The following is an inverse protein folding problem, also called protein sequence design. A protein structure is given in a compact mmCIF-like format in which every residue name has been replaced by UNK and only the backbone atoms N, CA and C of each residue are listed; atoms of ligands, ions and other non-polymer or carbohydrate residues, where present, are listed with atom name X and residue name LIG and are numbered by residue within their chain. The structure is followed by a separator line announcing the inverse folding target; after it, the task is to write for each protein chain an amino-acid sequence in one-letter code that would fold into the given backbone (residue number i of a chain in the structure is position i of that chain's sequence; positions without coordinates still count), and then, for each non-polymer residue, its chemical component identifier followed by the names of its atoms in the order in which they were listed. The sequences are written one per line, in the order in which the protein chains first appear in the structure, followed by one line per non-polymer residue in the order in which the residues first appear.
data_IF_884434192771
#
_entry.id   IF_884434192771
#
_cell.length_a   1.000
_cell.length_b   1.000
_cell.length_c   1.000
_cell.angle_alpha   90.00
_cell.angle_beta   90.00
_cell.angle_gamma   90.00
#
_symmetry.space_group_name_H-M   'P 1'
#
loop_
_entity.id
_entity.type
_entity.pdbx_description
1 polymer ?
#
# COMPACT_ATOMS: atom_id res chain seq x y z
N UNK A 1 0.77 10.17 7.70
CA UNK A 1 0.11 10.54 6.50
C UNK A 1 0.99 11.61 6.28
N UNK A 2 2.00 12.45 5.54
CA UNK A 2 2.44 13.29 4.87
C UNK A 2 1.42 14.30 3.49
N UNK A 3 1.80 15.40 3.14
CA UNK A 3 1.02 15.56 2.91
C UNK A 3 -0.20 16.31 3.07
N UNK A 4 -0.76 17.00 4.15
CA UNK A 4 -1.08 17.24 5.03
C UNK A 4 -2.98 18.16 4.16
N UNK A 5 -2.72 18.35 2.85
CA UNK A 5 -3.81 18.35 2.22
C UNK A 5 -4.70 17.91 1.62
N UNK A 6 -4.02 16.41 1.41
CA UNK A 6 -4.52 15.46 0.85
C UNK A 6 -3.97 13.48 1.22
N UNK A 7 -4.08 13.97 2.97
CA UNK A 7 -3.99 12.75 4.03
C UNK A 7 -5.37 12.25 3.75
N UNK A 8 -5.56 10.61 3.62
CA UNK A 8 -6.88 9.69 3.47
C UNK A 8 -7.82 9.84 4.50
N UNK A 9 -7.47 10.23 5.46
CA UNK A 9 -9.06 10.90 6.74
C UNK A 9 -9.38 12.22 6.40
N UNK A 10 -8.32 13.02 5.84
CA UNK A 10 -8.72 14.43 6.14
C UNK A 10 -9.35 15.42 4.82
N UNK A 11 -8.73 14.89 3.36
CA UNK A 11 -8.89 15.34 2.21
C UNK A 11 -10.60 15.46 1.94
N UNK A 12 -11.00 17.52 1.79
CA UNK A 12 -12.12 17.40 1.87
C UNK A 12 -12.92 16.78 3.01
N UNK A 13 -12.64 16.68 4.22
CA UNK A 13 -13.48 16.30 5.61
C UNK A 13 -12.82 17.21 6.51
N UNK A 14 -13.39 17.55 7.42
CA UNK A 14 -12.76 17.95 9.02
C UNK A 14 -12.20 17.14 9.38
N UNK A 15 -11.92 16.14 9.02
CA UNK A 15 -10.76 15.38 10.23
C UNK A 15 -11.95 14.68 11.22
N UNK A 16 -10.71 14.11 12.70
CA UNK A 16 -10.99 13.38 13.61
C UNK A 16 -11.22 14.76 14.52
N UNK A 17 -12.35 14.62 15.59
CA UNK A 17 -12.90 15.74 16.67
C UNK A 17 -11.64 15.34 17.68
N UNK A 18 -11.28 14.00 17.84
CA UNK A 18 -10.35 13.26 18.72
C UNK A 18 -9.45 12.87 18.45
N UNK A 19 -8.54 12.87 18.93
CA UNK A 19 -6.78 11.74 18.41
C UNK A 19 -7.51 10.26 18.23
N UNK A 20 -7.14 9.88 16.68
CA UNK A 20 -7.66 8.48 15.96
C UNK A 20 -6.84 7.53 16.58
N UNK A 21 -5.84 8.04 16.99
CA UNK A 21 -4.61 6.63 17.39
C UNK A 21 -3.42 6.99 18.46
N UNK A 22 -3.53 5.97 19.32
CA UNK A 22 -2.50 6.14 20.37
C UNK A 22 -1.02 7.55 20.00
N UNK A 23 -0.62 7.68 18.63
CA UNK A 23 0.52 8.31 18.07
C UNK A 23 -0.01 8.40 16.75
N UNK A 24 -0.55 9.88 16.32
CA UNK A 24 -0.99 11.05 15.78
C UNK A 24 -0.23 11.41 14.88
N UNK A 25 0.89 11.34 13.81
CA UNK A 25 1.90 12.35 13.28
C UNK A 25 1.49 13.79 12.67
N UNK A 26 0.14 13.87 12.52
CA UNK A 26 -0.14 14.83 11.98
C UNK A 26 0.27 16.43 12.18
N UNK A 27 -0.21 16.19 13.56
CA UNK A 27 -0.15 18.11 14.82
C UNK A 27 1.23 18.51 14.19
N UNK A 28 2.29 17.68 14.38
CA UNK A 28 3.98 17.48 14.09
C UNK A 28 3.92 18.24 12.59
N UNK A 29 3.33 17.18 11.91
CA UNK A 29 3.84 17.92 10.00
C UNK A 29 3.01 19.47 9.80
N UNK A 30 2.11 19.32 10.41
CA UNK A 30 1.24 20.70 10.33
C UNK A 30 2.16 22.06 11.06
N UNK A 31 2.58 21.42 11.98
CA UNK A 31 3.73 22.54 12.63
C UNK A 31 4.61 22.24 11.70
N UNK A 32 5.25 21.43 10.95
CA UNK A 32 6.69 21.53 10.17
C UNK A 32 6.13 22.37 9.17
N UNK A 33 5.13 22.21 8.26
CA UNK A 33 4.97 22.67 6.97
C UNK A 33 4.64 24.23 7.10
N UNK A 34 4.25 24.51 8.27
CA UNK A 34 3.78 26.00 8.55
C UNK A 34 5.15 26.89 8.73
N UNK A 35 6.35 26.13 9.37
CA UNK A 35 7.48 26.98 9.74
C UNK A 35 8.99 26.64 9.04
N UNK A 36 8.96 25.41 8.17
CA UNK A 36 9.93 25.29 8.01
C UNK A 36 9.89 25.21 6.25
N UNK A 37 10.58 25.45 5.43
CA UNK A 37 10.72 25.87 4.02
C UNK A 37 9.95 24.63 3.54
N UNK A 38 9.38 24.77 2.20
CA UNK A 38 8.75 24.38 1.02
C UNK A 38 9.45 24.06 0.20
N UNK A 39 9.58 22.98 -0.52
CA UNK A 39 10.43 22.40 -1.91
C UNK A 39 8.91 21.95 -2.55
N UNK A 40 8.21 22.45 -3.76
CA UNK A 40 7.07 21.83 -4.12
C UNK A 40 7.83 21.22 -5.55
N UNK A 41 7.51 19.74 -5.99
CA UNK A 41 8.01 18.82 -6.95
C UNK A 41 6.23 17.78 -7.63
N UNK A 42 6.05 18.18 -8.62
CA UNK A 42 4.93 17.51 -9.23
C UNK A 42 3.65 18.32 -8.94
N UNK A 43 3.77 19.28 -7.85
CA UNK A 43 2.82 19.93 -7.67
C UNK A 43 2.13 19.44 -5.90
N UNK A 44 3.39 19.17 -5.51
CA UNK A 44 3.12 18.40 -3.46
C UNK A 44 4.56 18.91 -3.51
N UNK A 45 4.60 19.25 -1.95
CA UNK A 45 5.36 19.11 -0.33
C UNK A 45 6.06 18.27 -0.76
N UNK A 46 7.09 18.26 -1.58
CA UNK A 46 8.43 17.31 -1.64
C UNK A 46 9.25 17.13 -0.51
N UNK A 47 10.02 18.27 -0.45
CA UNK A 47 10.87 18.27 0.58
C UNK A 47 9.86 20.08 1.54
N UNK A 48 9.98 19.31 3.25
CA UNK A 48 10.01 19.86 3.86
C UNK A 48 11.12 20.61 4.90
N UNK A 49 11.68 21.32 4.90
CA UNK A 49 12.95 21.54 5.62
C UNK A 49 13.94 21.11 4.74
N UNK A 50 14.47 20.48 5.55
CA UNK A 50 16.12 19.09 4.91
C UNK A 50 15.86 17.97 4.68
N UNK A 51 14.40 17.32 4.59
CA UNK A 51 13.71 15.75 4.66
C UNK A 51 13.16 16.18 3.63
N UNK A 52 12.76 14.83 3.00
CA UNK A 52 11.60 14.79 1.70
C UNK A 52 10.19 14.09 2.64
N UNK A 53 9.47 15.00 2.75
CA UNK A 53 8.05 14.89 3.42
C UNK A 53 7.80 13.75 4.13
N UNK A 54 7.74 12.59 3.12
CA UNK A 54 7.47 10.88 3.27
C UNK A 54 8.40 10.73 4.38
N UNK A 55 9.90 11.07 4.81
CA UNK A 55 10.34 10.56 5.77
C UNK A 55 10.16 11.02 6.64
N UNK A 56 9.60 12.05 7.17
CA UNK A 56 8.98 12.27 8.96
C UNK A 56 7.78 10.93 9.03
N UNK A 57 7.44 10.20 7.61
CA UNK A 57 6.23 9.28 8.41
C UNK A 57 7.30 7.91 8.42
N UNK A 58 8.43 7.91 7.93
CA UNK A 58 8.91 6.55 7.81
C UNK A 58 9.79 6.57 8.81
N UNK A 59 10.22 7.63 9.38
CA UNK A 59 11.13 7.99 10.58
C UNK A 59 10.27 7.38 11.99
N UNK A 60 9.02 8.05 11.93
CA UNK A 60 8.64 7.26 12.58
C UNK A 60 7.71 5.71 12.74
N UNK A 61 7.92 5.66 11.53
CA UNK A 61 7.17 4.30 11.53
C UNK A 61 8.49 3.36 12.27
N UNK A 62 9.62 3.84 11.75
CA UNK A 62 11.09 2.81 12.31
C UNK A 62 10.78 3.45 14.21
N UNK A 63 10.59 4.44 14.64
CA UNK A 63 10.40 4.75 15.97
C UNK A 63 9.65 3.49 16.95
N UNK A 64 8.58 3.63 16.22
CA UNK A 64 7.23 3.25 16.57
C UNK A 64 7.69 1.65 17.10
N UNK A 65 7.96 0.75 15.54
CA UNK A 65 8.13 -0.65 15.73
C UNK A 65 9.54 -0.71 16.39
N UNK A 66 10.37 0.33 16.88
CA UNK A 66 11.52 0.04 17.83
C UNK A 66 10.87 0.13 19.49
N UNK A 67 10.30 0.88 19.66
CA UNK A 67 9.87 1.65 20.92
C UNK A 67 9.19 0.19 21.61
N UNK A 68 8.49 -0.17 20.91
CA UNK A 68 7.59 -1.20 21.91
C UNK A 68 7.53 -2.86 21.00
N UNK A 69 9.01 -3.43 21.09
CA UNK A 69 9.22 -4.67 20.30
C UNK A 69 8.95 -6.00 20.90
N UNK A 70 7.60 -5.39 21.90
CA UNK A 70 7.06 -7.00 22.97
C UNK A 70 5.65 -6.51 22.36
N UNK A 71 5.12 -5.33 22.31
CA UNK A 71 4.00 -4.98 22.38
C UNK A 71 2.95 -5.40 20.72
N UNK A 72 2.00 -6.38 21.21
CA UNK A 72 0.65 -6.49 20.57
C UNK A 72 0.37 -4.27 19.40
N UNK A 73 1.08 -4.43 18.27
CA UNK A 73 1.12 -3.20 17.42
C UNK A 73 0.36 -3.35 16.06
N UNK A 74 -0.40 -2.49 15.90
CA UNK A 74 -0.99 -2.20 14.35
C UNK A 74 -0.58 -0.19 14.33
N UNK A 75 0.23 -0.64 13.05
CA UNK A 75 0.40 0.87 12.63
C UNK A 75 0.15 1.19 10.96
N UNK A 76 -0.36 2.20 10.87
CA UNK A 76 -0.77 2.42 9.30
C UNK A 76 0.24 4.16 9.12
N UNK A 77 1.24 4.08 7.79
CA UNK A 77 2.05 4.69 7.75
C UNK A 77 1.97 5.01 5.81
N UNK A 78 1.70 6.16 5.52
CA UNK A 78 0.97 6.61 4.19
C UNK A 78 1.78 7.51 3.67
N UNK A 79 2.54 8.03 2.58
CA UNK A 79 3.50 8.64 2.05
C UNK A 79 2.80 9.00 0.89
N UNK A 80 2.05 10.26 0.17
CA UNK A 80 2.01 10.74 -1.01
C UNK A 80 2.76 11.41 -1.83
N UNK A 81 3.58 12.56 -0.64
CA UNK A 81 4.07 13.39 -1.90
C UNK A 81 5.21 13.45 -2.40
N UNK A 82 5.63 11.89 -2.88
CA UNK A 82 6.12 11.58 -4.03
C UNK A 82 6.00 10.60 -4.91
N UNK A 83 4.82 10.13 -4.77
CA UNK A 83 3.85 9.03 -5.21
C UNK A 83 2.46 9.40 -6.37
N UNK A 84 1.92 10.39 -5.69
CA UNK A 84 0.21 11.10 -6.04
C UNK A 84 0.31 11.03 -7.79
N UNK A 85 0.79 12.64 -7.82
CA UNK A 85 0.80 13.74 -8.81
C UNK A 85 1.17 12.78 -10.39
N UNK A 86 2.86 12.64 -10.50
CA UNK A 86 3.42 11.93 -11.40
C UNK A 86 3.98 10.36 -11.10
N UNK A 87 4.47 9.64 -12.24
CA UNK A 87 4.47 8.65 -12.51
C UNK A 87 6.05 7.94 -12.22
N UNK A 88 6.60 9.46 -12.78
CA UNK A 88 7.90 9.07 -12.58
C UNK A 88 8.66 9.69 -11.09
N UNK A 89 7.94 10.35 -10.78
CA UNK A 89 8.37 10.81 -8.81
C UNK A 89 8.86 9.75 -8.30
N UNK A 90 8.22 8.23 -8.12
CA UNK A 90 8.63 7.33 -7.22
C UNK A 90 9.96 7.09 -7.22
N UNK A 91 10.37 6.83 -8.89
CA UNK A 91 12.10 6.86 -8.76
C UNK A 91 12.61 7.43 -8.17
N UNK A 92 12.51 8.61 -7.58
CA UNK A 92 13.53 9.76 -6.94
C UNK A 92 13.63 9.06 -5.47
N UNK A 93 12.44 7.94 -5.08
CA UNK A 93 12.57 7.93 -3.51
C UNK A 93 12.91 6.30 -3.87
N UNK A 94 13.03 5.76 -4.59
CA UNK A 94 13.66 4.42 -4.66
C UNK A 94 14.68 3.84 -3.69
N UNK A 95 15.79 4.87 -3.69
CA UNK A 95 16.84 4.55 -2.87
C UNK A 95 16.63 4.95 -1.46
N UNK A 96 15.96 5.86 -0.96
CA UNK A 96 15.42 5.90 0.18
C UNK A 96 14.33 5.01 0.81
N UNK A 97 13.40 4.49 0.13
CA UNK A 97 12.67 2.79 0.23
C UNK A 97 13.42 2.16 0.43
N UNK A 98 14.56 1.78 0.00
CA UNK A 98 15.48 0.53 0.05
C UNK A 98 15.96 0.95 1.68
N UNK A 99 16.96 1.81 1.74
CA UNK A 99 17.83 1.96 3.18
C UNK A 99 16.63 2.23 4.16
N UNK A 100 15.32 1.99 4.19
CA UNK A 100 14.43 2.26 5.15
C UNK A 100 13.85 0.74 5.33
N UNK A 101 13.58 0.21 4.29
CA UNK A 101 13.71 -1.07 4.49
C UNK A 101 14.84 -1.84 4.98
N UNK A 102 16.12 -1.89 4.92
CA UNK A 102 17.02 -2.47 4.99
C UNK A 102 17.60 -2.15 6.52
N UNK A 103 16.44 -1.14 7.33
CA UNK A 103 16.66 -0.61 8.78
C UNK A 103 15.63 -1.42 9.23
N UNK A 104 14.55 -1.13 8.51
CA UNK A 104 13.74 -2.13 9.54
C UNK A 104 14.28 -4.37 9.44
N UNK A 105 15.08 -4.16 8.57
CA UNK A 105 15.40 -5.41 8.24
C UNK A 105 16.55 -5.44 9.56
N UNK A 106 17.47 -4.77 9.60
CA UNK A 106 18.74 -4.49 10.48
C UNK A 106 18.12 -4.69 12.06
N UNK A 107 17.14 -3.56 12.46
CA UNK A 107 16.69 -3.57 13.77
C UNK A 107 15.38 -4.37 13.90
N UNK A 108 15.34 -5.79 13.36
CA UNK A 108 14.75 -7.13 13.38
C UNK A 108 13.10 -6.67 13.66
N UNK A 109 12.74 -5.48 12.93
CA UNK A 109 10.96 -5.11 12.46
C UNK A 109 10.48 -6.54 11.63
N UNK A 110 10.90 -6.46 10.41
CA UNK A 110 10.66 -7.72 9.70
C UNK A 110 11.03 -9.21 10.69
N UNK A 111 11.61 -8.91 11.26
CA UNK A 111 11.64 -10.62 12.21
C UNK A 111 10.70 -10.49 12.96
N UNK A 112 10.00 -9.73 13.82
CA UNK A 112 8.85 -9.92 14.50
C UNK A 112 8.07 -9.33 13.93
N UNK A 113 7.11 -8.75 13.07
CA UNK A 113 5.97 -7.94 12.18
C UNK A 113 5.70 -8.12 10.96
N UNK A 114 4.44 -9.04 10.78
CA UNK A 114 4.03 -8.98 9.37
C UNK A 114 4.00 -7.52 9.17
N UNK A 115 4.43 -7.00 7.87
CA UNK A 115 4.29 -5.47 6.91
C UNK A 115 4.09 -5.43 5.63
N UNK A 116 3.27 -5.19 5.77
CA UNK A 116 2.25 -4.90 4.22
C UNK A 116 2.73 -3.50 3.61
N UNK A 117 3.34 -3.41 2.81
CA UNK A 117 3.63 -2.09 2.04
C UNK A 117 2.83 -2.36 0.38
N UNK A 118 1.95 -1.28 0.57
CA UNK A 118 0.70 -0.95 -0.53
C UNK A 118 0.69 -0.34 -1.14
N UNK A 119 -0.27 0.36 -1.89
CA UNK A 119 -0.75 1.16 -2.64
C UNK A 119 -2.50 1.10 -2.61
N UNK A 120 -3.00 2.40 -2.49
CA UNK A 120 -4.48 1.90 -2.49
C UNK A 120 -4.70 2.00 -4.21
N UNK A 121 -4.43 2.42 -5.33
CA UNK A 121 -4.18 2.27 -6.24
C UNK A 121 -2.89 2.42 -7.29
N UNK A 122 -3.13 2.82 -8.54
CA UNK A 122 -1.97 2.73 -9.37
C UNK A 122 -2.08 4.06 -9.84
N UNK A 123 -1.59 4.22 -11.11
CA UNK A 123 -1.34 5.95 -11.51
C UNK A 123 -2.43 6.80 -12.29
N UNK A 124 -3.07 7.45 -10.97
CA UNK A 124 -4.67 8.43 -11.72
C UNK A 124 -4.46 9.36 -12.36
N UNK A 125 -3.17 9.68 -12.60
CA UNK A 125 -2.51 11.05 -13.46
C UNK A 125 -1.96 10.97 -14.83
N UNK A 126 -1.70 12.06 -15.28
CA UNK A 126 -0.83 12.07 -16.56
C UNK A 126 -1.24 11.25 -17.69
N UNK A 127 -0.42 10.98 -19.10
CA UNK A 127 -0.44 10.98 -20.08
C UNK A 127 -0.73 9.46 -20.43
N UNK A 128 -0.29 8.13 -19.05
CA UNK A 128 -0.45 6.83 -19.39
C UNK A 128 -2.04 6.64 -19.02
N UNK A 129 -3.09 7.10 -18.55
CA UNK A 129 -4.40 7.71 -18.45
C UNK A 129 -5.24 7.34 -20.10
N UNK A 130 -4.62 7.91 -21.16
CA UNK A 130 -5.35 8.40 -22.21
C UNK A 130 -5.29 6.98 -23.29
N UNK A 131 -4.03 5.94 -22.88
CA UNK A 131 -4.26 4.91 -23.13
C UNK A 131 -5.29 4.01 -23.04
N UNK A 132 -5.62 2.89 -24.16
CA UNK A 132 -6.61 1.86 -24.13
C UNK A 132 -6.18 1.32 -22.73
N UNK A 133 -5.17 1.06 -22.13
CA UNK A 133 -4.79 0.15 -21.47
C UNK A 133 -4.76 1.06 -19.79
N UNK A 134 -4.82 2.80 -19.73
CA UNK A 134 -4.69 3.53 -19.30
C UNK A 134 -5.44 2.91 -17.77
N UNK A 135 -6.82 2.54 -18.00
CA UNK A 135 -7.50 2.07 -16.43
C UNK A 135 -6.61 0.66 -15.98
N UNK A 136 -5.62 -0.01 -16.65
CA UNK A 136 -4.56 -0.74 -15.60
C UNK A 136 -3.30 -0.35 -14.87
N UNK A 137 -3.45 0.98 -15.45
CA UNK A 137 -2.22 1.74 -14.50
C UNK A 137 -2.94 2.66 -13.09
N UNK A 138 -4.15 3.01 -13.85
CA UNK A 138 -4.98 3.70 -12.31
C UNK A 138 -5.58 3.13 -11.41
N UNK A 139 -5.66 1.29 -11.97
CA UNK A 139 -6.72 0.51 -10.94
C UNK A 139 -6.01 -0.75 -10.28
N UNK A 140 -4.75 -0.74 -10.95
CA UNK A 140 -3.81 -1.50 -10.44
C UNK A 140 -2.68 -1.48 -8.88
N UNK A 141 -2.91 -1.98 -7.69
CA UNK A 141 -1.95 -0.66 -6.56
C UNK A 141 -0.79 -1.83 -6.71
N UNK A 142 0.04 -2.02 -5.99
CA UNK A 142 1.42 -2.38 -5.84
C UNK A 142 0.78 -3.17 -4.05
N UNK A 143 1.57 -4.63 -3.79
CA UNK A 143 0.78 -4.87 -2.86
C UNK A 143 2.02 -6.10 -2.70
N UNK A 144 3.19 -5.79 -1.74
CA UNK A 144 4.56 -6.79 -1.17
C UNK A 144 4.15 -7.08 0.66
N UNK A 145 4.13 -8.56 0.84
CA UNK A 145 3.85 -8.86 2.24
C UNK A 145 4.93 -9.23 2.21
N UNK A 146 5.81 -9.02 3.90
CA UNK A 146 6.93 -9.76 4.59
C UNK A 146 6.50 -9.87 5.63
N UNK A 147 6.51 -11.44 5.57
CA UNK A 147 5.83 -11.82 7.12
C UNK A 147 7.18 -12.92 7.91
N UNK A 148 7.96 -12.72 9.07
CA UNK A 148 8.71 -12.77 10.00
C UNK A 148 9.05 -14.71 10.09
N UNK A 149 9.77 -15.19 9.84
CA UNK A 149 10.28 -16.67 9.46
C UNK A 149 9.44 -17.78 11.15
N UNK A 150 9.72 -17.42 12.27
CA UNK A 150 8.70 -17.83 13.18
C UNK A 150 7.28 -18.22 12.66
N UNK A 151 6.63 -16.88 12.43
CA UNK A 151 5.38 -17.15 11.87
C UNK A 151 5.30 -18.10 10.41
N UNK A 152 6.20 -17.94 9.62
CA UNK A 152 5.97 -19.05 8.65
C UNK A 152 6.48 -20.42 8.96
N UNK A 153 7.29 -20.78 9.51
CA UNK A 153 7.26 -22.10 10.36
C UNK A 153 6.73 -22.59 10.83
N UNK A 154 5.92 -21.74 12.29
CA UNK A 154 4.62 -22.43 13.06
C UNK A 154 3.30 -22.26 11.65
N UNK A 155 3.34 -21.88 10.48
CA UNK A 155 2.26 -21.91 9.71
C UNK A 155 2.40 -22.38 8.32
N UNK A 156 3.00 -23.57 8.18
CA UNK A 156 3.58 -23.93 6.94
C UNK A 156 2.86 -24.14 5.92
N UNK A 157 1.40 -24.02 6.29
CA UNK A 157 -0.29 -24.27 5.53
C UNK A 157 -0.19 -22.64 5.51
N UNK A 158 0.02 -21.58 5.91
CA UNK A 158 -0.27 -20.50 5.86
C UNK A 158 0.42 -20.21 4.49
N UNK A 159 1.81 -20.11 4.23
CA UNK A 159 2.64 -20.27 3.45
C UNK A 159 2.46 -20.71 2.16
N UNK A 160 2.10 -22.03 2.10
CA UNK A 160 1.26 -22.93 0.88
C UNK A 160 0.32 -22.11 0.01
N UNK A 161 -0.26 -21.37 1.14
CA UNK A 161 -1.90 -20.41 0.68
C UNK A 161 -1.53 -19.06 0.14
N UNK A 162 -0.29 -18.44 0.68
CA UNK A 162 0.19 -17.57 0.46
C UNK A 162 0.78 -17.17 -1.31
N UNK A 163 2.00 -18.73 -1.19
CA UNK A 163 2.31 -18.80 -2.52
C UNK A 163 1.28 -19.30 -3.57
N UNK A 164 0.53 -19.76 -3.44
CA UNK A 164 -1.04 -20.15 -4.34
C UNK A 164 -1.17 -19.12 -4.94
N UNK A 165 -1.63 -17.98 -3.78
CA UNK A 165 -2.56 -17.01 -3.79
C UNK A 165 -1.76 -15.67 -4.60
N UNK A 166 -0.25 -15.67 -4.78
CA UNK A 166 0.49 -14.81 -5.89
C UNK A 166 -0.02 -14.98 -7.05
N UNK A 167 -0.85 -16.06 -7.76
CA UNK A 167 -1.44 -16.16 -9.07
C UNK A 167 -2.84 -15.99 -8.79
N UNK A 168 -3.81 -15.30 -8.05
CA UNK A 168 -5.06 -15.37 -7.57
C UNK A 168 -5.81 -13.93 -8.06
N UNK A 169 -6.74 -13.26 -8.00
CA UNK A 169 -7.54 -12.37 -8.13
C UNK A 169 -7.88 -11.83 -6.34
N UNK A 170 -7.23 -11.07 -6.28
CA UNK A 170 -7.31 -10.54 -4.50
C UNK A 170 -8.50 -8.97 -4.81
N UNK A 171 -8.03 -8.74 -3.56
CA UNK A 171 -9.14 -7.45 -3.24
C UNK A 171 -8.56 -6.62 -1.87
N UNK A 172 -8.78 -5.53 -1.94
CA UNK A 172 -8.60 -5.18 -0.46
C UNK A 172 -10.13 -5.55 0.57
N UNK A 173 -10.75 -6.12 0.59
CA UNK A 173 -11.36 -7.26 1.31
C UNK A 173 -11.06 -8.29 1.72
N UNK A 174 -10.22 -8.90 1.02
CA UNK A 174 -9.39 -10.50 1.21
C UNK A 174 -8.16 -9.66 2.73
N UNK A 175 -7.45 -8.33 2.56
CA UNK A 175 -6.71 -7.82 3.29
C UNK A 175 -7.04 -7.49 4.38
N UNK A 176 -8.39 -7.17 4.42
CA UNK A 176 -9.12 -6.96 5.71
C UNK A 176 -9.87 -8.60 6.34
N UNK A 177 -10.03 -9.15 5.89
CA UNK A 177 -10.72 -10.62 6.18
C UNK A 177 -8.91 -11.48 6.34
N UNK A 178 -7.76 -11.16 6.19
CA UNK A 178 -6.46 -10.68 6.69
C UNK A 178 -6.62 -10.77 7.81
N UNK A 179 -6.47 -9.84 8.37
CA UNK A 179 -6.20 -8.90 9.47
C UNK A 179 -7.10 -9.66 10.60
N UNK A 180 -8.28 -9.98 10.30
CA UNK A 180 -9.30 -10.26 11.28
C UNK A 180 -8.68 -11.98 11.88
N UNK A 181 -8.30 -12.54 10.48
CA UNK A 181 -7.78 -14.17 10.90
C UNK A 181 -7.03 -14.27 11.87
N UNK A 182 -5.95 -12.97 11.28
CA UNK A 182 -4.46 -12.72 12.09
C UNK A 182 -4.59 -12.80 14.04
N UNK A 183 -6.16 -11.86 14.00
CA UNK A 183 -6.87 -11.79 15.28
C UNK A 183 -7.28 -13.24 16.11
N UNK A 184 -8.32 -14.15 15.31
CA UNK A 184 -8.36 -15.14 15.43
C UNK A 184 -7.23 -16.54 16.15
N UNK A 185 -6.32 -16.40 15.14
CA UNK A 185 -4.96 -16.95 15.53
C UNK A 185 -4.59 -16.83 16.59
N UNK A 186 -4.19 -15.49 16.80
CA UNK A 186 -3.36 -14.84 18.45
C UNK A 186 -4.57 -15.04 19.43
N UNK A 187 -6.15 -14.79 19.59
CA UNK A 187 -6.96 -14.67 20.52
C UNK A 187 -7.98 -15.55 20.06
N UNK A 188 -7.17 -17.50 19.81
CA UNK A 188 -8.56 -18.30 19.50
C UNK A 188 -9.84 -18.33 20.08
N UNK A 189 -10.04 -17.88 21.91
CA UNK A 189 -11.10 -17.64 22.96
C UNK A 189 -12.25 -16.35 22.33
N UNK A 190 -11.57 -15.40 21.34
CA UNK A 190 -12.29 -14.46 20.96
C UNK A 190 -13.39 -14.70 19.54
N UNK A 191 -14.52 -14.48 19.53
CA UNK A 191 -15.42 -14.81 17.78
C UNK A 191 -14.93 -13.31 16.85
N UNK A 192 -14.28 -13.20 15.88
CA UNK A 192 -14.05 -12.40 14.72
C UNK A 192 -14.39 -12.50 13.47
N UNK A 193 -15.91 -12.59 13.61
CA UNK A 193 -17.03 -13.30 12.16
C UNK A 193 -16.64 -12.68 11.07
N UNK A 194 -15.92 -12.83 10.33
CA UNK A 194 -15.82 -12.27 9.05
C UNK A 194 -16.06 -14.25 7.71
N UNK A 195 -16.68 -14.83 8.37
CA UNK A 195 -16.68 -15.84 7.41
C UNK A 195 -18.22 -15.70 7.32
N UNK A 196 -18.97 -15.46 7.96
CA UNK A 196 -20.12 -15.46 8.53
C UNK A 196 -21.24 -14.76 6.93
N UNK A 197 -19.95 -14.69 5.63
CA UNK A 197 -21.08 -14.03 4.75
C UNK A 197 -21.25 -12.53 4.51
N UNK A 198 -21.41 -12.04 5.50
CA UNK A 198 -21.70 -9.94 5.14
C UNK A 198 -19.99 -9.45 4.68
N UNK A 199 -18.89 -10.48 4.94
CA UNK A 199 -17.67 -9.63 4.12
C UNK A 199 -17.56 -10.56 2.81
N UNK A 200 -17.06 -9.99 1.54
CA UNK A 200 -17.17 -10.59 0.44
C UNK A 200 -15.39 -10.89 0.53
N UNK A 201 -14.62 -10.80 0.84
CA UNK A 201 -13.15 -11.03 1.42
C UNK A 201 -12.74 -12.23 1.74
N UNK A 202 -11.66 -13.48 1.37
CA UNK A 202 -10.84 -14.48 1.70
C UNK A 202 -9.54 -14.15 2.02
N UNK A 203 -9.23 -14.51 3.45
CA UNK A 203 -8.26 -14.84 4.22
C UNK A 203 -7.05 -14.86 2.81
N UNK A 204 -6.09 -14.70 3.15
CA UNK A 204 -4.88 -14.35 1.68
C UNK A 204 -3.96 -15.87 2.81
N UNK A 205 -4.46 -16.46 3.68
CA UNK A 205 -3.57 -17.72 4.36
C UNK A 205 -4.45 -18.82 3.84
N UNK A 206 -5.72 -18.60 3.26
CA UNK A 206 -6.27 -19.30 3.00
C UNK A 206 -6.73 -19.30 1.65
N UNK A 207 -6.70 -20.58 0.45
CA UNK A 207 -6.53 -20.61 -0.99
C UNK A 207 -7.88 -20.20 -1.46
N UNK A 208 -7.55 -18.88 -2.14
CA UNK A 208 -8.35 -18.41 -3.37
C UNK A 208 -8.79 -18.95 -4.31
N UNK A 209 -10.45 -19.29 -5.03
CA UNK A 209 -10.35 -20.17 -5.61
C UNK A 209 -9.74 -19.56 -7.51
N UNK A 210 -9.55 -20.32 -8.02
CA UNK A 210 -8.98 -20.03 -9.15
C UNK A 210 -9.76 -19.82 -10.19
N UNK A 211 -11.02 -19.77 -10.24
CA UNK A 211 -12.14 -19.68 -11.01
C UNK A 211 -12.82 -18.39 -10.43
N UNK A 212 -12.17 -17.94 -9.13
CA UNK A 212 -12.74 -16.44 -8.38
C UNK A 212 -13.13 -14.89 -9.65
N UNK A 213 -14.26 -14.15 -10.16
CA UNK A 213 -14.10 -13.27 -10.84
C UNK A 213 -14.21 -11.84 -9.76
N UNK A 214 -14.54 -11.18 -10.68
CA UNK A 214 -14.10 -9.77 -9.72
C UNK A 214 -15.47 -9.45 -8.64
N UNK A 215 -16.88 -10.04 -9.26
CA UNK A 215 -18.17 -10.15 -8.43
C UNK A 215 -17.65 -10.95 -7.32
N UNK A 216 -17.19 -12.10 -7.49
CA UNK A 216 -16.78 -12.91 -6.23
C UNK A 216 -16.18 -12.15 -5.31
N UNK A 217 -14.92 -11.47 -5.79
CA UNK A 217 -14.02 -10.67 -4.84
C UNK A 217 -14.63 -9.48 -4.49
N UNK A 218 -15.88 -8.35 -5.17
CA UNK A 218 -16.32 -7.71 -4.85
C UNK A 218 -15.92 -6.59 -5.49
N UNK A 219 -15.20 -6.38 -6.58
CA UNK A 219 -14.99 -5.86 -7.24
C UNK A 219 -15.85 -5.08 -8.28
N UNK A 220 -16.41 -3.91 -8.36
CA UNK A 220 -17.51 -3.87 -9.72
C UNK A 220 -16.82 -3.84 -10.83
N UNK A 221 -18.22 -4.09 -11.67
CA UNK A 221 -17.47 -4.41 -13.36
C UNK A 221 -16.54 -3.13 -13.73
N UNK A 222 -17.49 -1.98 -13.35
CA UNK A 222 -16.67 -0.73 -13.98
C UNK A 222 -14.90 -0.97 -13.39
N UNK A 223 -14.40 -1.11 -12.41
CA UNK A 223 -13.24 -1.46 -11.72
C UNK A 223 -12.25 -2.43 -11.81
N UNK A 224 -13.07 -3.39 -12.81
CA UNK A 224 -12.55 -4.97 -12.41
C UNK A 224 -11.40 -4.56 -13.71
N UNK A 225 -10.63 -5.28 -13.79
CA UNK A 225 -8.75 -5.53 -14.25
C UNK A 225 -9.02 -6.98 -15.01
N UNK A 226 -9.95 -7.82 -15.06
CA UNK A 226 -10.01 -9.39 -15.63
C UNK A 226 -10.17 -9.03 -17.11
N UNK A 227 -9.43 -8.08 -17.74
CA UNK A 227 -9.82 -8.10 -19.39
C UNK A 227 -8.49 -9.14 -20.21
N UNK A 228 -8.90 -9.93 -20.82
CA UNK A 228 -8.22 -10.70 -21.84
C UNK A 228 -7.09 -9.42 -22.18
N UNK A 229 -5.28 -9.61 -22.51
CA UNK A 229 -4.29 -9.01 -22.82
C UNK A 229 -4.56 -9.71 -24.66
N UNK A 230 -4.29 -8.60 -25.36
CA UNK A 230 -4.19 -8.72 -27.03
C UNK A 230 -2.61 -8.43 -27.16
N UNK A 231 -2.14 -9.53 -28.07
CA UNK A 231 -0.91 -9.62 -28.95
C UNK A 231 -0.91 -8.17 -29.72
N UNK A 232 0.37 -6.91 -29.44
CA UNK A 232 -0.01 -6.27 -30.37
C UNK A 232 1.35 -6.58 -31.24
N UNK A 233 1.55 -5.63 -32.81
CA UNK A 233 2.98 -5.76 -33.24
C UNK A 233 3.94 -5.02 -33.16
N UNK A 234 5.16 -5.10 -32.69
CA UNK A 234 6.18 -4.03 -31.85
C UNK A 234 6.18 -3.15 -33.08
N UNK A 235 6.08 -3.01 -34.06
CA UNK A 235 6.18 -1.60 -35.18
C UNK A 235 4.57 -1.11 -35.23
N UNK A 236 3.75 -1.60 -34.76
CA UNK A 236 2.35 -1.09 -34.54
C UNK A 236 2.19 0.51 -34.26
N UNK A 237 2.20 1.45 -33.91
CA UNK A 237 2.20 2.81 -33.64
C UNK A 237 1.70 3.13 -32.55
N UNK A 238 1.07 2.47 -32.13
CA UNK A 238 0.62 2.46 -30.85
C UNK A 238 1.77 1.89 -29.63
N UNK A 239 2.75 0.75 -30.01
CA UNK A 239 3.94 0.71 -29.51
C UNK A 239 4.66 1.65 -29.43
N UNK A 240 5.14 2.09 -30.46
CA UNK A 240 5.92 3.38 -30.62
C UNK A 240 5.51 4.41 -29.89
N UNK A 241 4.31 4.76 -29.52
CA UNK A 241 3.66 6.00 -28.81
C UNK A 241 3.81 5.82 -26.92
N UNK A 242 3.46 4.62 -27.04
CA UNK A 242 3.74 4.05 -25.61
C UNK A 242 5.55 3.72 -25.20
N UNK A 243 6.42 3.83 -25.79
CA UNK A 243 7.47 3.85 -25.97
C UNK A 243 7.75 4.86 -25.62
N UNK A 244 7.66 6.01 -26.68
CA UNK A 244 7.94 7.53 -25.99
C UNK A 244 7.55 8.33 -25.07
N UNK A 245 6.10 7.91 -24.73
CA UNK A 245 5.79 8.47 -23.11
C UNK A 245 6.75 8.09 -22.27
N UNK A 246 7.16 6.43 -22.30
CA UNK A 246 7.53 6.10 -21.20
C UNK A 246 9.47 6.56 -20.92
N UNK A 247 9.69 6.14 -22.47
CA UNK A 247 11.41 6.65 -22.13
C UNK A 247 11.89 7.78 -22.46
N UNK A 248 11.04 9.16 -22.20
CA UNK A 248 11.04 10.68 -22.01
C UNK A 248 11.22 10.89 -20.42
N UNK A 249 11.13 10.14 -19.34
CA UNK A 249 11.33 10.09 -18.27
C UNK A 249 12.37 9.58 -17.66
#
# INVERSE_FOLDING_TARGET
EDCNGMSTFNYIKCGFLQQPTDYYLRPMLMALTKNLDIVEEAGLEYCVGRKHHAEYVFDLMLQFGNTFPVDPLFGLFWANSFSHNAFEMPATMDTKILEYLMRMKSDGILERSIVIFFSDHGMRWGSLLWLKSGFLEERLPTMFISIPSWYQNEHPDFMRNLQINQRRLTSPYDIYATMRHILEVAEPENEFPYLNGTIRGVSIFREIPENRNCNDAGIPEHWCTCVPYETVDKNDELVSNITSQIGRA
#
